data_IF_567780252986
#
_entry.id   IF_567780252986
#
_cell.length_a   1.000
_cell.length_b   1.000
_cell.length_c   1.000
_cell.angle_alpha   90.00
_cell.angle_beta   90.00
_cell.angle_gamma   90.00
#
_symmetry.space_group_name_H-M   'P 1'
#
loop_
_entity.id
_entity.type
_entity.pdbx_description
1 polymer ?
#
# COMPACT_ATOMS: atom_id res chain seq x y z
N UNK A 1 -26.57 -0.26 -15.67
CA UNK A 1 -25.95 0.17 -15.20
C UNK A 1 -25.55 -0.28 -14.25
N UNK A 2 -25.17 -0.39 -14.18
CA UNK A 2 -24.67 0.06 -14.09
C UNK A 2 -24.23 0.28 -13.40
N UNK A 3 -24.57 0.21 -12.41
CA UNK A 3 -23.81 0.95 -12.55
C UNK A 3 -22.07 0.61 -11.89
N UNK A 4 -21.93 -0.14 -12.30
CA UNK A 4 -20.29 0.18 -12.04
C UNK A 4 -19.68 1.61 -11.47
N UNK A 5 -19.98 2.24 -11.36
CA UNK A 5 -19.93 3.94 -10.34
C UNK A 5 -19.80 3.46 -9.24
N UNK A 6 -18.10 3.20 -9.08
CA UNK A 6 -17.68 3.09 -7.44
C UNK A 6 -18.80 4.10 -6.43
N UNK A 7 -18.79 4.03 -5.83
CA UNK A 7 -19.15 4.65 -3.82
C UNK A 7 -18.75 5.21 -3.72
N UNK A 8 -19.29 6.72 -3.82
CA UNK A 8 -18.19 8.27 -3.27
C UNK A 8 -18.12 8.08 -2.02
N UNK A 9 -17.87 7.00 -0.91
CA UNK A 9 -17.29 6.91 0.15
C UNK A 9 -16.80 5.63 -0.04
N UNK A 10 -16.70 4.72 -1.15
CA UNK A 10 -15.64 3.47 -0.91
C UNK A 10 -14.48 4.22 -0.03
N UNK A 11 -13.99 3.17 0.35
CA UNK A 11 -12.94 3.66 1.21
C UNK A 11 -11.41 3.47 0.65
N UNK A 12 -11.72 2.78 -0.77
CA UNK A 12 -10.39 1.94 -1.40
C UNK A 12 -10.34 2.00 -2.98
N UNK A 13 -10.92 3.52 -3.22
CA UNK A 13 -10.44 3.92 -4.54
C UNK A 13 -9.48 4.23 -4.62
N UNK A 14 -8.12 3.93 -3.74
CA UNK A 14 -6.82 4.38 -3.79
C UNK A 14 -6.18 3.14 -5.08
N UNK A 15 -4.79 3.16 -5.30
CA UNK A 15 -4.37 2.42 -6.46
C UNK A 15 -3.80 1.14 -5.29
N UNK A 16 -4.07 0.39 -5.65
CA UNK A 16 -3.59 -1.03 -4.99
C UNK A 16 -3.09 -1.75 -6.31
N UNK A 17 -2.87 -1.42 -7.60
CA UNK A 17 -1.73 -2.10 -8.28
C UNK A 17 -0.63 -1.30 -9.07
N UNK A 18 0.39 -1.63 -8.80
CA UNK A 18 1.66 -0.65 -9.49
C UNK A 18 1.23 -0.52 -10.89
N UNK A 19 0.84 -1.82 -11.88
CA UNK A 19 0.58 -1.38 -13.43
C UNK A 19 -0.28 -0.42 -13.62
N UNK A 20 -1.12 -0.10 -12.97
CA UNK A 20 -2.10 1.09 -13.03
C UNK A 20 -1.47 2.26 -13.44
N UNK A 21 0.21 2.19 -12.84
CA UNK A 21 0.69 3.70 -12.58
C UNK A 21 1.19 3.22 -13.71
N UNK A 22 0.83 4.50 -14.92
CA UNK A 22 1.68 4.38 -16.71
C UNK A 22 2.86 5.04 -16.03
N UNK A 23 2.89 6.35 -15.98
CA UNK A 23 4.20 6.84 -15.58
C UNK A 23 4.49 7.37 -13.82
N UNK A 24 5.40 6.16 -13.94
CA UNK A 24 5.99 6.59 -12.23
C UNK A 24 6.96 7.62 -11.74
N UNK A 25 6.83 8.07 -12.81
CA UNK A 25 7.96 9.59 -12.52
C UNK A 25 6.55 10.58 -11.52
N UNK A 26 5.48 10.22 -11.46
CA UNK A 26 4.41 11.04 -11.23
C UNK A 26 4.55 10.60 -9.54
N UNK A 27 4.67 9.34 -9.39
CA UNK A 27 4.67 8.98 -7.91
C UNK A 27 5.70 9.73 -7.03
N UNK A 28 5.62 10.42 -5.64
CA UNK A 28 6.35 11.00 -4.84
C UNK A 28 7.82 10.00 -4.87
N UNK A 29 8.66 10.27 -4.51
CA UNK A 29 9.80 9.81 -4.47
C UNK A 29 10.05 8.54 -3.62
N UNK A 30 9.28 8.27 -2.65
CA UNK A 30 9.50 7.20 -1.44
C UNK A 30 8.44 6.17 -2.60
N UNK A 31 7.24 6.28 -2.93
CA UNK A 31 7.12 5.25 -3.72
C UNK A 31 7.47 4.95 -5.00
N UNK A 32 8.32 5.89 -5.55
CA UNK A 32 9.27 5.31 -6.75
C UNK A 32 10.59 4.16 -6.24
N UNK A 33 10.67 4.66 -5.54
CA UNK A 33 11.82 3.77 -4.58
C UNK A 33 11.32 2.16 -4.53
N UNK A 34 10.22 2.75 -3.95
CA UNK A 34 8.93 1.10 -3.23
C UNK A 34 9.14 0.08 -4.53
N UNK A 35 8.36 0.88 -5.56
CA UNK A 35 7.91 -0.07 -6.72
C UNK A 35 9.22 -0.66 -7.09
N UNK A 36 10.03 0.56 -7.41
CA UNK A 36 11.45 -0.22 -7.98
C UNK A 36 12.06 -1.45 -6.91
N UNK A 37 11.89 -1.23 -5.96
CA UNK A 37 12.03 -2.73 -5.11
C UNK A 37 11.74 -3.83 -5.05
N UNK A 38 10.18 -3.19 -5.32
CA UNK A 38 8.56 -4.43 -5.59
C UNK A 38 9.16 -5.15 -7.03
N UNK A 39 9.61 -4.50 -7.73
CA UNK A 39 10.07 -5.02 -8.72
C UNK A 39 10.85 -6.08 -9.20
N UNK A 40 12.46 -6.07 -7.75
CA UNK A 40 13.42 -7.38 -7.40
C UNK A 40 13.00 -8.02 -6.98
N UNK A 41 11.70 -7.87 -6.16
CA UNK A 41 11.30 -8.96 -5.40
C UNK A 41 9.59 -8.86 -5.41
N UNK A 42 9.48 -9.40 -6.22
CA UNK A 42 7.69 -9.33 -6.45
C UNK A 42 7.01 -9.97 -5.62
N UNK A 43 7.10 -11.09 -5.32
CA UNK A 43 6.69 -11.93 -4.76
C UNK A 43 7.02 -11.83 -2.80
N UNK A 44 7.77 -11.11 -2.66
CA UNK A 44 7.85 -10.58 -1.01
C UNK A 44 6.85 -9.30 -0.86
N UNK A 45 6.49 -9.46 0.76
CA UNK A 45 6.30 -8.49 0.77
C UNK A 45 7.18 -7.43 1.67
N UNK A 46 7.04 -6.12 1.11
CA UNK A 46 8.04 -5.09 1.12
C UNK A 46 7.13 -3.87 2.07
N UNK A 47 7.75 -4.40 3.39
CA UNK A 47 7.39 -2.69 4.49
C UNK A 47 8.97 -1.99 4.85
N UNK A 48 8.29 -0.69 4.30
CA UNK A 48 9.10 0.43 4.48
C UNK A 48 8.72 1.24 5.87
N UNK A 49 9.98 1.60 6.69
CA UNK A 49 10.33 2.06 7.97
C UNK A 49 9.99 3.61 7.66
N UNK A 50 8.69 3.91 8.64
CA UNK A 50 8.28 5.44 8.60
C UNK A 50 8.46 5.84 9.45
N UNK A 51 9.18 6.55 9.90
CA UNK A 51 8.72 6.97 11.64
C UNK A 51 8.70 5.90 12.20
N UNK A 52 7.79 5.74 13.56
CA UNK A 52 7.78 4.44 14.30
C UNK A 52 6.67 3.53 14.02
N UNK A 53 6.71 3.36 12.59
CA UNK A 53 5.82 2.65 11.59
C UNK A 53 6.54 1.69 10.63
N UNK A 54 5.66 1.03 10.80
CA UNK A 54 6.35 -0.48 9.34
C UNK A 54 5.37 -0.21 8.39
N UNK A 55 5.36 0.73 7.33
CA UNK A 55 4.27 0.51 5.97
C UNK A 55 4.26 -0.29 5.13
N UNK A 56 3.58 -0.77 4.26
CA UNK A 56 3.21 -1.48 3.43
C UNK A 56 2.06 -0.42 2.50
N UNK A 57 2.56 -0.73 0.67
CA UNK A 57 1.53 0.18 -0.02
C UNK A 57 1.20 -1.28 -1.07
N UNK A 58 0.29 -0.71 -2.18
CA UNK A 58 -0.13 -0.65 -2.68
C UNK A 58 -0.89 -2.42 -2.94
N UNK A 59 -0.78 -3.60 -3.62
CA UNK A 59 -1.59 -4.35 -3.06
C UNK A 59 -0.74 -5.51 -1.90
N UNK A 60 0.79 -4.94 -1.46
CA UNK A 60 1.14 -5.47 -0.61
C UNK A 60 0.12 -5.07 0.87
N UNK A 61 -0.36 -3.49 1.21
CA UNK A 61 -1.07 -3.09 1.88
C UNK A 61 -2.48 -4.16 1.67
N UNK A 62 -2.84 -4.80 0.70
CA UNK A 62 -4.13 -5.47 0.60
C UNK A 62 -4.71 -6.74 1.81
N UNK A 63 -2.61 -7.25 0.96
CA UNK A 63 -2.50 -8.64 1.26
C UNK A 63 -2.12 -8.55 2.81
N UNK A 64 -1.61 -7.23 3.25
CA UNK A 64 -1.34 -7.41 4.97
C UNK A 64 -2.06 -7.14 5.80
N UNK A 65 -3.19 -5.96 5.25
CA UNK A 65 -4.20 -5.47 6.14
C UNK A 65 -5.35 -6.90 6.11
N UNK A 66 -5.11 -7.22 4.89
CA UNK A 66 -6.45 -8.89 5.30
C UNK A 66 -5.73 -10.07 6.03
N UNK A 67 -4.42 -10.36 6.06
CA UNK A 67 -4.04 -11.27 6.75
C UNK A 67 -3.81 -10.86 8.49
N UNK A 68 -3.82 -9.46 8.05
CA UNK A 68 -2.97 -8.88 10.27
C UNK A 68 -4.76 -8.70 10.96
N UNK A 69 -5.89 -8.52 9.80
CA UNK A 69 -6.54 -7.95 9.91
C UNK A 69 -6.76 -6.35 10.39
N UNK A 70 -5.82 -5.72 10.01
CA UNK A 70 -5.54 -4.09 9.95
C UNK A 70 -6.26 -3.35 9.25
N UNK A 71 -6.50 -1.91 9.44
CA UNK A 71 -7.23 -1.21 8.90
C UNK A 71 -6.43 -0.80 7.58
N UNK A 72 -6.81 -1.08 6.25
CA UNK A 72 -6.60 -0.36 5.16
C UNK A 72 -7.17 0.81 5.16
N UNK A 73 -6.20 1.74 4.92
CA UNK A 73 -6.23 3.43 4.22
C UNK A 73 -5.10 3.38 3.45
N UNK A 74 -5.17 4.75 2.91
CA UNK A 74 -4.69 5.09 1.80
C UNK A 74 -3.88 6.61 2.60
N UNK A 75 -2.85 6.92 1.23
CA UNK A 75 -1.93 7.52 1.47
C UNK A 75 -1.47 8.74 0.29
N UNK A 76 -1.70 9.59 0.59
CA UNK A 76 -1.49 10.84 -0.97
C UNK A 76 0.64 10.33 -1.83
N UNK A 77 0.00 9.57 -2.77
CA UNK A 77 1.31 9.42 -3.49
C UNK A 77 1.94 9.89 -4.61
N UNK A 78 1.38 11.21 -4.96
CA UNK A 78 1.78 12.10 -5.72
C UNK A 78 1.16 12.62 -6.84
N UNK A 79 1.56 13.23 -7.75
CA UNK A 79 0.17 13.36 -8.83
C UNK A 79 -0.31 12.01 -8.91
N UNK A 80 0.03 10.64 -9.00
CA UNK A 80 -1.03 9.46 -9.66
C UNK A 80 -2.36 9.75 -8.23
N UNK A 81 -2.10 10.83 -7.10
CA UNK A 81 -3.91 10.29 -6.64
C UNK A 81 -3.15 9.69 -4.73
N UNK A 82 -3.83 8.98 -4.15
CA UNK A 82 -4.04 8.27 -2.99
C UNK A 82 -3.58 6.65 -3.14
N UNK A 83 -2.64 6.08 -2.63
CA UNK A 83 -1.93 4.97 -2.76
C UNK A 83 -2.42 3.60 -1.72
N UNK A 84 -2.90 2.95 -1.33
CA UNK A 84 -3.40 1.84 -0.39
C UNK A 84 -2.37 1.46 0.25
N UNK A 85 -2.50 2.14 1.61
CA UNK A 85 -1.69 1.79 2.61
C UNK A 85 -1.81 0.99 3.88
N UNK A 86 -1.17 0.06 4.38
CA UNK A 86 -1.58 0.10 5.92
C UNK A 86 -0.44 -0.14 6.62
N UNK A 87 -0.44 0.01 7.82
CA UNK A 87 1.12 0.13 8.98
C UNK A 87 0.44 -0.54 10.21
N UNK A 88 2.15 -0.71 10.86
CA UNK A 88 1.93 -1.46 12.26
C UNK A 88 3.15 -0.63 12.93
N UNK A 89 2.78 -0.36 13.91
CA UNK A 89 3.70 0.21 14.59
C UNK A 89 5.45 -0.55 15.34
N UNK A 90 6.24 0.04 15.16
CA UNK A 90 7.32 -0.38 14.99
C UNK A 90 7.40 -1.47 16.34
N UNK A 91 7.04 -1.27 17.21
CA UNK A 91 7.43 -1.84 18.60
C UNK A 91 6.02 -2.81 18.63
N UNK A 92 5.25 -3.09 17.60
CA UNK A 92 4.35 -4.13 17.93
C UNK A 92 4.82 -4.76 17.08
N UNK A 93 5.43 -5.15 16.00
CA UNK A 93 5.77 -5.60 14.94
C UNK A 93 6.26 -7.19 14.63
N UNK A 94 6.83 -7.46 16.39
CA UNK A 94 7.19 -8.81 16.55
C UNK A 94 5.69 -9.50 16.57
N UNK A 95 5.16 -9.01 17.04
CA UNK A 95 3.76 -9.83 17.94
C UNK A 95 2.87 -10.16 16.24
N UNK A 96 2.88 -9.17 15.38
CA UNK A 96 2.15 -9.50 14.09
C UNK A 96 3.39 -10.79 12.78
N UNK A 97 4.19 -10.34 13.06
CA UNK A 97 5.34 -11.38 12.21
C UNK A 97 5.16 -12.61 12.32
N UNK A 98 4.50 -13.48 13.36
CA UNK A 98 4.06 -14.54 13.53
C UNK A 98 3.08 -15.02 13.12
N UNK A 99 1.75 -14.15 12.91
CA UNK A 99 0.46 -14.84 11.59
C UNK A 99 0.81 -14.51 10.26
N UNK A 100 1.74 -14.10 9.80
CA UNK A 100 2.58 -13.84 8.42
C UNK A 100 3.00 -15.60 7.96
#
# INVERSE_FOLDING_TARGET
>A
MTTSTPEPNQPNKSLTDTNLVEDRSKLSKMYQHYVEVKDKYPHALLLYRVGDFFETFFQDAVTVSRELELVLTSKHGGEVGRVAMTGVPHHAWERYTTQL
#
